data_IF_113560824052
#
_entry.id   IF_113560824052
#
_cell.length_a   1.000
_cell.length_b   1.000
_cell.length_c   1.000
_cell.angle_alpha   90.00
_cell.angle_beta   90.00
_cell.angle_gamma   90.00
#
_symmetry.space_group_name_H-M   'P 1'
#
loop_
_entity.id
_entity.type
_entity.pdbx_description
1 polymer ?
#
# COMPACT_ATOMS: atom_id res chain seq x y z
N UNK A 1 -9.52 17.05 6.99
CA UNK A 1 -9.91 15.79 6.72
C UNK A 1 -8.95 15.07 6.09
N UNK A 2 -8.14 13.80 6.66
CA UNK A 2 -7.30 12.87 5.55
C UNK A 2 -7.99 12.35 4.95
N UNK A 3 -7.88 12.68 3.69
CA UNK A 3 -8.38 11.69 2.43
C UNK A 3 -7.84 10.37 2.49
N UNK A 4 -8.46 9.43 2.81
CA UNK A 4 -7.89 7.78 3.37
C UNK A 4 -9.16 6.77 2.79
N UNK A 5 -8.88 6.56 1.09
CA UNK A 5 -9.75 5.50 0.42
C UNK A 5 -8.56 4.34 0.25
N UNK A 6 -9.28 3.29 0.95
CA UNK A 6 -8.92 1.77 0.91
C UNK A 6 -9.07 1.47 -0.52
N UNK A 7 -7.69 0.88 -1.65
CA UNK A 7 -7.89 0.47 -3.18
C UNK A 7 -7.40 -0.98 -2.70
N UNK A 8 -6.91 -1.46 -2.19
CA UNK A 8 -6.58 -2.81 -2.13
C UNK A 8 -6.40 -3.16 -0.30
N UNK A 9 -6.63 -4.28 -0.11
CA UNK A 9 -6.29 -5.43 1.05
C UNK A 9 -6.25 -6.64 0.41
N UNK A 10 -5.28 -7.30 1.16
CA UNK A 10 -4.86 -9.31 0.68
C UNK A 10 -5.03 -9.52 2.16
N UNK A 11 -4.90 -11.20 1.51
CA UNK A 11 -5.24 -11.85 2.56
C UNK A 11 -4.19 -11.88 3.54
N UNK A 12 -3.04 -11.67 3.18
CA UNK A 12 -1.40 -11.33 4.02
C UNK A 12 -1.29 -10.31 5.46
N UNK A 13 -2.61 -9.56 5.46
CA UNK A 13 -3.01 -7.93 5.61
C UNK A 13 -1.99 -7.24 4.93
N UNK A 14 -1.77 -6.79 3.91
CA UNK A 14 -1.04 -5.75 3.37
C UNK A 14 -2.32 -4.85 2.73
N UNK A 15 -2.23 -3.69 2.85
CA UNK A 15 -2.93 -2.89 2.17
C UNK A 15 -2.46 -1.87 1.31
N UNK A 16 -3.27 -1.34 0.60
CA UNK A 16 -2.69 0.49 -0.82
C UNK A 16 -4.00 1.28 -0.21
N UNK A 17 -3.74 1.79 0.32
CA UNK A 17 -4.70 3.27 0.38
C UNK A 17 -4.71 4.58 -0.06
N UNK A 18 -5.03 4.89 -0.66
CA UNK A 18 -4.83 6.70 -1.40
C UNK A 18 -5.09 7.37 -0.68
N UNK A 19 -3.92 8.45 -0.53
CA UNK A 19 -3.99 9.45 0.53
C UNK A 19 -4.56 11.04 -0.56
N UNK A 20 -4.51 11.12 -1.39
CA UNK A 20 -4.83 12.39 -2.49
C UNK A 20 -3.41 12.37 -3.61
N UNK A 21 -3.78 13.31 -4.08
CA UNK A 21 -2.80 13.90 -5.02
C UNK A 21 -1.45 13.30 -5.53
N UNK A 22 -2.56 12.05 -6.20
CA UNK A 22 -1.54 10.73 -6.99
C UNK A 22 -0.88 9.93 -5.98
N UNK A 23 -0.90 10.19 -4.88
CA UNK A 23 -0.52 9.54 -3.70
C UNK A 23 -1.24 8.09 -3.19
N UNK A 24 -0.45 7.19 -2.73
CA UNK A 24 -0.80 6.03 -2.43
C UNK A 24 0.11 5.85 -0.93
N UNK A 25 -0.30 4.90 -0.14
CA UNK A 25 0.20 4.22 1.19
C UNK A 25 -0.13 2.98 1.02
N UNK A 26 1.38 2.50 1.14
CA UNK A 26 1.38 0.60 1.12
C UNK A 26 1.65 0.50 2.37
N UNK A 27 0.93 -0.66 3.36
CA UNK A 27 1.07 -1.11 4.78
C UNK A 27 1.52 -2.81 4.47
N UNK A 28 2.39 -3.11 5.04
CA UNK A 28 2.61 -4.77 4.95
C UNK A 28 1.60 -4.98 6.41
N UNK A 29 1.60 -6.39 6.82
CA UNK A 29 1.23 -6.87 8.04
C UNK A 29 1.54 -6.44 9.23
N UNK A 30 2.95 -5.73 9.78
CA UNK A 30 3.50 -5.30 10.75
C UNK A 30 2.92 -3.80 10.48
N UNK A 31 2.07 -3.39 9.82
CA UNK A 31 1.71 -1.86 10.37
C UNK A 31 2.51 -1.01 9.91
N UNK A 32 4.09 -1.86 8.99
CA UNK A 32 4.93 -0.80 8.23
C UNK A 32 4.49 -0.20 6.93
N UNK A 33 3.80 1.21 6.98
CA UNK A 33 3.75 1.75 5.69
C UNK A 33 4.99 2.71 4.93
N UNK A 34 4.40 2.44 3.54
CA UNK A 34 5.16 3.47 2.95
C UNK A 34 4.18 4.47 1.61
N UNK A 35 4.87 5.58 1.23
CA UNK A 35 4.01 6.19 0.69
C UNK A 35 4.80 6.68 -0.47
N UNK A 36 4.35 6.22 -1.43
CA UNK A 36 4.77 6.53 -3.31
C UNK A 36 3.48 7.42 -4.00
N UNK A 37 4.34 7.74 -4.75
CA UNK A 37 3.54 8.10 -5.86
C UNK A 37 3.35 7.31 -7.08
N UNK A 38 2.33 7.12 -7.42
CA UNK A 38 1.47 6.30 -8.31
C UNK A 38 1.15 5.07 -8.21
N UNK A 39 -0.05 4.60 -8.65
CA UNK A 39 -0.55 3.29 -8.30
C UNK A 39 0.20 2.37 -8.56
N UNK A 40 0.69 2.43 -9.94
CA UNK A 40 1.67 1.47 -10.26
C UNK A 40 2.88 0.74 -9.25
N UNK A 41 3.79 1.97 -8.86
CA UNK A 41 4.47 1.82 -7.97
C UNK A 41 3.96 1.67 -6.30
N UNK A 42 2.80 1.41 -6.53
CA UNK A 42 2.31 1.20 -4.76
C UNK A 42 2.18 -0.32 -4.97
N UNK A 43 1.82 -0.92 -6.09
CA UNK A 43 1.41 -2.25 -6.22
C UNK A 43 2.56 -3.44 -6.76
N UNK A 44 3.72 -2.28 -7.42
CA UNK A 44 5.07 -2.97 -7.10
C UNK A 44 5.93 -3.34 -5.71
N UNK A 45 5.68 -2.30 -4.60
CA UNK A 45 6.29 -2.24 -3.33
C UNK A 45 5.27 -3.37 -2.90
N UNK A 46 3.64 -3.52 -3.23
CA UNK A 46 3.03 -4.29 -2.36
C UNK A 46 3.23 -5.60 -2.61
N UNK A 47 3.65 -5.97 -3.89
CA UNK A 47 4.12 -7.64 -4.56
C UNK A 47 5.17 -7.94 -4.04
N UNK A 48 6.35 -6.72 -3.80
CA UNK A 48 7.65 -7.09 -3.01
C UNK A 48 7.64 -7.25 -1.91
N UNK A 49 7.11 -6.41 -0.97
CA UNK A 49 6.82 -6.59 0.43
C UNK A 49 6.20 -8.25 0.74
N UNK A 50 4.86 -8.64 -0.11
CA UNK A 50 4.60 -10.14 0.19
C UNK A 50 5.34 -10.96 -0.14
N UNK A 51 6.03 -11.06 -1.07
CA UNK A 51 7.16 -11.97 -1.90
C UNK A 51 8.08 -12.16 -0.42
N UNK A 52 8.49 -11.27 -0.07
CA UNK A 52 9.62 -11.32 1.54
C UNK A 52 9.34 -11.98 2.68
N UNK A 53 7.89 -11.73 2.86
CA UNK A 53 7.46 -12.75 3.99
C UNK A 53 7.32 -14.74 3.12
N UNK A 54 8.15 -14.70 3.21
CA UNK A 54 7.57 -16.53 2.28
C UNK A 54 8.88 -17.49 3.55
#
# INVERSE_FOLDING_TARGET
MTFLSRICATSKGSTIDAVGNGKYRVCNKELTCSEVDGLWKAYEMLRTQEQRVS
#
